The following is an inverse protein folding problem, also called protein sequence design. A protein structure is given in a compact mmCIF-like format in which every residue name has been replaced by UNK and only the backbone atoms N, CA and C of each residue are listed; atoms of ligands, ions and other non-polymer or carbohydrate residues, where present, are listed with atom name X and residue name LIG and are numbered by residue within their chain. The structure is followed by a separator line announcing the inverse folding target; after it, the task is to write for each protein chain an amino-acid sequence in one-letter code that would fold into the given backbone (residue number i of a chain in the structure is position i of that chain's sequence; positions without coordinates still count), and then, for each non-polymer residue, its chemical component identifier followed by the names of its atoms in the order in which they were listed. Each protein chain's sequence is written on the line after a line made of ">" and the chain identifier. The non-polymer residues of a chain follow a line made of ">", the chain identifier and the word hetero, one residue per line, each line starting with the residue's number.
data_IF_941125838896
#
_entry.id   IF_941125838896
#
_cell.length_a   1.000
_cell.length_b   1.000
_cell.length_c   1.000
_cell.angle_alpha   90.00
_cell.angle_beta   90.00
_cell.angle_gamma   90.00
#
_symmetry.space_group_name_H-M   'P 1'
#
loop_
_entity.id
_entity.type
_entity.pdbx_description
1 polymer ?
#
# COMPACT_ATOMS: atom_id res chain seq x y z
N UNK A 1 16.86 -17.23 6.10
CA UNK A 1 17.14 -16.04 6.18
C UNK A 1 16.51 -14.64 6.43
N UNK A 2 17.34 -13.98 7.01
CA UNK A 2 16.45 -12.71 7.56
C UNK A 2 17.01 -11.77 6.67
N UNK A 3 15.66 -10.91 6.06
CA UNK A 3 15.49 -10.08 4.97
C UNK A 3 16.34 -9.11 5.39
N UNK A 4 16.57 -8.23 4.09
CA UNK A 4 17.73 -7.17 4.09
C UNK A 4 16.85 -6.01 5.34
N UNK A 5 17.50 -5.29 6.11
CA UNK A 5 17.31 -4.57 7.01
C UNK A 5 16.16 -3.84 6.71
N UNK A 6 16.29 -2.87 5.32
CA UNK A 6 15.42 -2.07 5.19
C UNK A 6 14.42 -2.69 4.60
N UNK A 7 13.66 -3.91 4.12
CA UNK A 7 13.00 -4.20 3.33
C UNK A 7 12.08 -4.76 4.78
N UNK A 8 12.71 -5.20 6.00
CA UNK A 8 11.96 -5.69 6.99
C UNK A 8 11.52 -3.95 7.64
N UNK A 9 12.28 -2.96 7.55
CA UNK A 9 11.76 -1.76 8.42
C UNK A 9 10.48 -1.56 7.65
N UNK A 10 10.13 -1.57 5.76
CA UNK A 10 8.92 -1.20 5.15
C UNK A 10 8.12 -1.77 5.60
N UNK A 11 8.14 -3.49 5.65
CA UNK A 11 7.22 -4.48 6.03
C UNK A 11 6.82 -4.20 7.46
N UNK A 12 7.17 -3.62 8.65
CA UNK A 12 6.46 -3.07 9.42
C UNK A 12 5.62 -2.53 9.42
N UNK A 13 6.03 -1.92 8.36
CA UNK A 13 4.71 -0.48 8.63
C UNK A 13 3.34 -1.16 7.46
N UNK A 14 3.46 -1.94 7.08
CA UNK A 14 2.26 -2.78 6.50
C UNK A 14 1.31 -3.62 7.34
N UNK A 15 1.52 -3.48 8.29
CA UNK A 15 1.10 -4.06 9.51
C UNK A 15 -0.51 -3.16 10.22
N UNK A 16 0.03 -2.39 10.01
CA UNK A 16 -0.58 -0.98 10.07
C UNK A 16 -1.53 -0.99 8.83
N UNK A 17 -1.42 -0.83 7.64
CA UNK A 17 -1.96 -0.43 6.48
C UNK A 17 -3.09 -1.69 6.96
N UNK A 18 -2.81 -2.84 6.68
CA UNK A 18 -3.60 -4.06 6.53
C UNK A 18 -4.86 -3.94 7.53
N UNK A 19 -4.29 -3.14 8.94
CA UNK A 19 -5.51 -3.06 9.82
C UNK A 19 -6.34 -1.93 9.68
N UNK A 20 -5.97 -1.42 8.99
CA UNK A 20 -6.68 -0.26 8.76
C UNK A 20 -7.50 -0.74 6.83
N UNK A 21 -6.69 -1.38 6.45
CA UNK A 21 -7.53 -1.56 5.06
C UNK A 21 -8.95 -2.56 5.84
N UNK A 22 -8.68 -3.41 6.20
CA UNK A 22 -9.66 -4.48 6.89
C UNK A 22 -10.98 -3.78 7.65
N UNK A 23 -10.50 -2.67 8.69
CA UNK A 23 -11.68 -1.89 8.97
C UNK A 23 -12.27 -0.82 8.05
N UNK A 24 -11.42 -0.16 6.87
CA UNK A 24 -12.33 0.09 5.89
C UNK A 24 -13.12 -1.01 5.49
N UNK A 25 -13.04 -2.08 4.77
CA UNK A 25 -13.59 -2.81 3.95
C UNK A 25 -14.89 -3.12 4.53
N UNK A 26 -15.06 -3.16 6.07
CA UNK A 26 -16.24 -3.75 7.01
C UNK A 26 -16.91 -2.46 7.39
N UNK A 27 -16.71 -1.09 7.50
CA UNK A 27 -17.46 0.01 7.23
C UNK A 27 -17.94 -0.37 5.75
N UNK A 28 -17.34 0.03 4.80
CA UNK A 28 -18.21 0.11 3.66
C UNK A 28 -19.23 -0.68 3.33
N UNK A 29 -19.04 -2.00 4.18
CA UNK A 29 -20.12 -3.70 3.92
C UNK A 29 -21.20 -3.16 4.71
N UNK A 30 -21.08 -2.36 5.99
CA UNK A 30 -21.86 -2.27 7.25
C UNK A 30 -23.31 -1.61 6.50
N UNK A 31 -23.23 -0.72 5.41
CA UNK A 31 -24.41 0.32 5.21
C UNK A 31 -24.74 1.24 6.24
N UNK A 32 -23.89 1.51 7.09
CA UNK A 32 -23.21 2.89 8.46
C UNK A 32 -22.86 3.98 7.64
N UNK A 33 -23.45 4.79 7.20
CA UNK A 33 -23.16 5.90 6.51
C UNK A 33 -22.13 6.63 7.52
N UNK A 34 -22.31 6.30 9.20
CA UNK A 34 -21.68 6.95 10.23
C UNK A 34 -20.35 6.55 10.27
N UNK A 35 -20.16 5.08 9.94
CA UNK A 35 -19.20 4.50 10.27
C UNK A 35 -18.30 4.25 8.46
N UNK A 36 -18.86 4.44 7.85
CA UNK A 36 -18.08 4.83 6.12
C UNK A 36 -17.57 6.49 6.48
N UNK A 37 -18.40 7.66 6.93
CA UNK A 37 -17.39 8.97 7.26
C UNK A 37 -16.23 8.56 8.19
N UNK A 38 -16.13 7.92 8.97
CA UNK A 38 -15.62 7.70 10.20
C UNK A 38 -13.99 7.49 9.76
N UNK A 39 -14.36 5.72 8.92
CA UNK A 39 -13.26 5.04 8.45
C UNK A 39 -12.56 5.88 7.43
N UNK A 40 -13.19 6.68 6.40
CA UNK A 40 -12.79 7.75 5.01
C UNK A 40 -11.91 8.07 6.27
N UNK A 41 -12.17 9.37 7.02
CA UNK A 41 -11.23 10.14 7.32
C UNK A 41 -10.26 9.91 7.87
N UNK A 42 -10.07 8.70 8.70
CA UNK A 42 -9.34 7.73 9.12
C UNK A 42 -8.24 7.64 8.11
N UNK A 43 -8.35 7.03 7.25
CA UNK A 43 -7.87 6.53 6.12
C UNK A 43 -7.18 7.58 4.86
N UNK A 44 -7.91 8.59 4.73
CA UNK A 44 -7.53 9.47 4.43
C UNK A 44 -6.50 10.70 5.47
N UNK A 45 -6.20 10.56 6.66
CA UNK A 45 -5.42 11.23 7.54
C UNK A 45 -4.19 9.64 7.74
N UNK A 46 -4.58 8.53 7.98
CA UNK A 46 -3.60 7.80 7.85
C UNK A 46 -2.65 7.60 7.10
N UNK A 47 -2.76 8.09 5.31
CA UNK A 47 -2.98 8.05 4.16
C UNK A 47 -1.36 9.03 4.29
N UNK A 48 -1.97 10.25 4.53
CA UNK A 48 -0.98 11.47 4.35
C UNK A 48 0.19 11.52 5.38
N UNK A 49 -0.25 10.78 6.99
CA UNK A 49 0.83 10.53 7.98
C UNK A 49 1.61 9.50 7.44
N UNK A 50 1.28 8.21 7.14
CA UNK A 50 2.08 6.93 6.87
C UNK A 50 2.19 6.32 5.53
N UNK A 51 1.22 6.02 4.60
CA UNK A 51 0.92 5.56 3.41
C UNK A 51 1.97 6.24 2.56
N UNK A 52 1.80 7.73 1.77
CA UNK A 52 2.69 8.13 0.60
C UNK A 52 4.00 7.93 1.43
N UNK A 53 4.38 8.76 2.52
CA UNK A 53 5.76 8.56 3.32
C UNK A 53 6.27 7.53 2.81
N UNK A 54 5.94 6.11 3.36
CA UNK A 54 6.23 5.10 2.81
C UNK A 54 6.58 4.45 1.10
N UNK A 55 5.41 4.23 0.36
CA UNK A 55 5.55 5.24 -0.82
C UNK A 55 6.79 5.69 -1.52
N UNK A 56 6.82 6.70 -1.06
CA UNK A 56 7.89 7.69 -1.72
C UNK A 56 9.60 7.38 -0.99
N UNK A 57 9.10 6.25 0.06
CA UNK A 57 10.56 5.43 0.53
C UNK A 57 11.13 4.40 -0.96
N UNK A 58 9.59 3.36 -1.17
CA UNK A 58 9.72 2.38 -2.40
C UNK A 58 10.13 3.13 -3.24
N UNK A 59 9.72 4.01 -3.97
CA UNK A 59 9.70 4.30 -5.32
C UNK A 59 11.50 4.92 -5.13
N UNK A 60 11.92 5.85 -4.25
CA UNK A 60 13.06 6.03 -3.98
C UNK A 60 14.45 5.71 -4.31
N UNK A 61 13.49 3.68 -4.27
CA UNK A 61 14.65 3.25 -3.08
C UNK A 61 14.85 1.76 -4.35
N UNK A 62 13.80 1.17 -3.98
CA UNK A 62 13.24 -0.39 -4.73
C UNK A 62 13.47 0.16 -6.53
N UNK A 63 12.91 0.62 -6.80
CA UNK A 63 12.47 0.81 -8.51
C UNK A 63 13.69 1.11 -9.18
N UNK A 64 14.36 1.69 -8.89
CA UNK A 64 16.06 1.65 -9.15
C UNK A 64 16.43 0.03 -9.11
N UNK A 65 16.33 -0.62 -8.14
CA UNK A 65 17.15 -1.82 -8.19
C UNK A 65 16.15 -3.22 -9.16
N UNK A 66 14.78 -3.10 -9.34
CA UNK A 66 14.03 -3.46 -9.95
C UNK A 66 14.21 -2.84 -11.35
N UNK A 67 14.34 -2.27 -11.96
CA UNK A 67 14.44 -1.27 -13.28
C UNK A 67 15.72 -2.25 -14.03
N UNK A 68 16.83 -1.84 -13.24
CA UNK A 68 18.31 -2.66 -12.92
C UNK A 68 18.17 -3.91 -13.46
N UNK A 69 17.24 -5.12 -12.67
CA UNK A 69 16.94 -6.19 -13.11
C UNK A 69 16.00 -6.75 -14.24
N UNK A 70 15.55 -5.30 -14.58
CA UNK A 70 14.29 -6.14 -15.97
C UNK A 70 13.35 -6.53 -15.51
N UNK A 71 12.87 -6.26 -14.06
CA UNK A 71 11.51 -5.80 -13.38
C UNK A 71 10.57 -5.49 -13.75
N UNK A 72 10.30 -5.15 -14.86
CA UNK A 72 9.12 -4.23 -15.62
C UNK A 72 7.93 -4.44 -15.05
N UNK A 73 7.19 -5.73 -14.96
CA UNK A 73 6.06 -5.74 -14.59
C UNK A 73 6.10 -5.41 -12.88
N UNK A 74 6.89 -5.57 -12.03
CA UNK A 74 6.97 -4.99 -10.62
C UNK A 74 6.95 -3.59 -10.76
N UNK A 75 7.63 -3.01 -11.08
CA UNK A 75 7.51 -1.70 -11.52
C UNK A 75 6.31 -1.04 -11.63
N UNK A 76 5.75 -1.28 -13.31
CA UNK A 76 4.71 -1.26 -13.39
C UNK A 76 3.36 -1.67 -12.60
N UNK A 77 3.55 -2.20 -11.79
CA UNK A 77 1.89 -2.60 -10.70
C UNK A 77 2.51 -1.50 -9.54
N UNK A 78 3.44 -1.65 -9.08
CA UNK A 78 3.69 -0.90 -7.70
C UNK A 78 3.26 1.10 -8.01
N UNK A 79 3.83 1.08 -9.21
CA UNK A 79 3.42 2.86 -9.77
C UNK A 79 2.00 3.03 -9.85
N UNK A 80 1.36 2.02 -10.57
CA UNK A 80 0.30 1.91 -11.12
C UNK A 80 -0.92 2.12 -9.45
N UNK A 81 -0.31 1.01 -8.75
CA UNK A 81 -1.13 0.71 -7.19
C UNK A 81 -0.85 2.42 -6.29
N UNK A 82 0.38 2.41 -6.78
CA UNK A 82 0.85 3.91 -5.57
C UNK A 82 -0.31 4.93 -6.04
N UNK A 83 -0.18 5.33 -7.42
CA UNK A 83 -1.17 6.57 -8.47
C UNK A 83 -2.52 6.29 -8.04
N UNK A 84 -3.06 4.90 -7.75
CA UNK A 84 -4.37 4.82 -7.93
C UNK A 84 -5.07 5.28 -6.65
N UNK A 85 -3.78 4.37 -5.30
CA UNK A 85 -4.18 4.70 -3.86
C UNK A 85 -4.20 6.27 -3.51
N UNK A 86 -2.81 7.07 -3.95
CA UNK A 86 -2.93 8.57 -4.36
C UNK A 86 -4.35 9.36 -4.86
N UNK A 87 -4.83 8.87 -5.47
CA UNK A 87 -6.43 8.95 -6.55
C UNK A 87 -7.15 8.90 -5.79
N UNK A 88 -7.53 7.32 -4.95
CA UNK A 88 -8.99 7.29 -3.93
C UNK A 88 -8.73 8.13 -2.80
N UNK A 89 -7.30 8.58 -2.53
CA UNK A 89 -7.15 8.78 -1.02
C UNK A 89 -7.32 10.41 -1.15
N UNK A 90 -7.80 11.41 -1.85
CA UNK A 90 -8.18 12.42 -2.35
C UNK A 90 -9.99 12.20 -2.16
N UNK A 91 -10.58 11.54 -2.74
CA UNK A 91 -11.81 11.05 -3.13
C UNK A 91 -12.55 10.62 -1.72
N UNK A 92 -11.33 9.93 -0.75
CA UNK A 92 -11.92 9.96 0.66
C UNK A 92 -12.41 11.16 1.72
N UNK A 93 -12.84 12.55 1.24
CA UNK A 93 -13.25 13.47 1.46
C UNK A 93 -14.07 14.06 0.95
N UNK A 94 -14.61 13.48 0.45
CA UNK A 94 -16.25 12.82 -0.01
C UNK A 94 -16.66 11.72 0.00
N UNK A 95 -17.02 10.96 1.32
CA UNK A 95 -16.44 9.72 0.94
C UNK A 95 -18.01 8.80 1.13
N UNK A 96 -17.94 7.61 -0.61
CA UNK A 96 -19.11 6.87 -0.25
C UNK A 96 -18.42 5.50 -0.10
N UNK A 97 -19.54 4.46 -0.08
CA UNK A 97 -18.86 2.88 0.37
C UNK A 97 -18.32 2.58 -0.77
N UNK A 98 -18.54 3.22 -1.99
CA UNK A 98 -17.07 2.10 -3.03
C UNK A 98 -16.16 2.89 -2.86
N UNK A 99 -15.99 4.13 -2.67
CA UNK A 99 -14.79 4.89 -3.10
C UNK A 99 -13.66 4.21 -1.72
N UNK A 100 -14.44 3.78 -0.56
CA UNK A 100 -13.72 3.25 0.77
C UNK A 100 -13.68 1.84 0.52
N UNK A 101 -14.74 1.25 -0.17
CA UNK A 101 -14.15 0.09 -0.53
C UNK A 101 -13.25 -0.61 -1.33
N UNK A 102 -13.09 0.23 -2.48
CA UNK A 102 -11.95 -0.03 -3.91
C UNK A 102 -10.73 0.92 -2.89
N UNK A 103 -10.28 1.77 -2.12
CA UNK A 103 -9.48 2.08 -0.91
C UNK A 103 -8.94 0.69 -0.23
N UNK A 104 -9.54 0.45 0.25
CA UNK A 104 -9.80 -0.99 1.18
C UNK A 104 -9.07 -1.79 0.53
N UNK A 105 -9.31 -2.23 -0.73
CA UNK A 105 -9.09 -3.52 -1.86
C UNK A 105 -7.73 -3.73 -2.13
N UNK A 106 -7.53 -2.49 -2.53
CA UNK A 106 -6.41 -1.88 -3.13
C UNK A 106 -5.11 -2.00 -2.27
N UNK A 107 -5.99 -1.31 -0.73
CA UNK A 107 -4.18 -1.19 -0.04
C UNK A 107 -3.75 -2.47 0.29
N UNK A 108 -4.89 -3.25 0.62
CA UNK A 108 -4.92 -4.57 0.68
C UNK A 108 -3.96 -5.65 0.24
N UNK A 109 -4.53 -5.42 -1.43
CA UNK A 109 -3.54 -6.10 -2.80
C UNK A 109 -2.26 -5.73 -2.85
N UNK A 110 -2.35 -4.35 -2.69
CA UNK A 110 -0.85 -3.85 -2.68
C UNK A 110 0.05 -4.07 -2.12
N UNK A 111 -0.42 -4.31 -0.69
CA UNK A 111 0.36 -4.50 0.48
C UNK A 111 0.81 -6.14 0.13
N UNK A 112 -0.15 -7.34 0.14
CA UNK A 112 0.15 -8.56 -0.53
C UNK A 112 1.16 -8.63 -1.35
N UNK A 113 1.15 -8.14 -2.49
CA UNK A 113 1.76 -8.33 -3.43
C UNK A 113 3.30 -7.70 -3.36
N UNK A 114 3.59 -6.80 -2.32
CA UNK A 114 4.84 -6.71 -1.97
C UNK A 114 5.00 -7.15 -0.89
N UNK A 115 5.26 -8.11 -0.34
CA UNK A 115 5.66 -8.90 0.61
C UNK A 115 5.46 -10.48 0.02
N UNK A 116 4.68 -10.74 -0.82
CA UNK A 116 4.42 -12.49 -1.33
C UNK A 116 5.65 -12.41 -2.57
N UNK A 117 5.50 -11.00 -3.38
CA UNK A 117 6.13 -11.09 -4.78
C UNK A 117 7.53 -10.61 -4.79
N UNK A 118 7.24 -8.84 -4.37
CA UNK A 118 7.92 -8.08 -5.06
C UNK A 118 8.86 -8.10 -4.15
N UNK A 119 9.06 -8.11 -2.91
CA UNK A 119 10.42 -8.31 -1.85
C UNK A 119 11.12 -9.53 -1.60
N UNK A 120 10.56 -10.47 -2.33
CA UNK A 120 11.23 -11.75 -2.71
C UNK A 120 12.24 -11.53 -3.69
N UNK A 121 11.92 -11.14 -4.90
CA UNK A 121 12.45 -10.74 -5.59
C UNK A 121 13.67 -9.32 -5.59
N UNK A 122 13.27 -8.78 -4.39
CA UNK A 122 14.81 -7.79 -3.84
C UNK A 122 15.10 -8.38 -2.85
N UNK A 123 15.29 -8.86 -1.94
CA UNK A 123 15.58 -10.46 -1.28
C UNK A 123 16.82 -11.12 -2.17
N UNK A 124 16.56 -11.68 -3.17
CA UNK A 124 17.27 -12.75 -4.32
C UNK A 124 18.31 -11.58 -4.55
N UNK A 125 17.68 -10.24 -4.92
CA UNK A 125 19.00 -9.52 -6.03
C UNK A 125 19.74 -8.64 -4.91
N UNK A 126 19.70 -9.07 -3.65
CA UNK A 126 20.30 -8.05 -2.73
C UNK A 126 21.30 -8.86 -2.00
N UNK A 127 20.77 -10.19 -1.75
CA UNK A 127 21.66 -11.41 -1.02
C UNK A 127 22.49 -11.91 -2.42
N UNK A 128 22.51 -11.83 -3.59
CA UNK A 128 23.24 -12.26 -5.02
C UNK A 128 24.64 -11.40 -5.33
N UNK A 129 24.24 -9.87 -4.37
CA UNK A 129 25.66 -8.93 -4.68
C UNK A 129 26.50 -9.23 -3.28
#
# INVERSE_FOLDING_TARGET
>A
MKRHQKLQELSRQHHGALQLALKARRAALSEDQTQIKVLAAACFAAFYAELDPHFVVEENTLLHILRTASEDKLVARLECDHQELRRLSVQLQQPDAMTLLGFAELLASHVRFEEREMFVVLEALLDGK
#
